data_IF_545458936049
#
_entry.id   IF_545458936049
#
_cell.length_a   1.000
_cell.length_b   1.000
_cell.length_c   1.000
_cell.angle_alpha   90.00
_cell.angle_beta   90.00
_cell.angle_gamma   90.00
#
_symmetry.space_group_name_H-M   'P 1'
#
loop_
_entity.id
_entity.type
_entity.pdbx_description
1 polymer ?
#
# COMPACT_ATOMS: atom_id res chain seq x y z
N UNK A 1 -0.85 -22.16 -9.53
CA UNK A 1 -1.62 -20.94 -10.54
C UNK A 1 -2.52 -19.82 -9.83
N UNK A 2 -2.60 -18.59 -9.63
CA UNK A 2 -3.91 -17.89 -9.47
C UNK A 2 -4.88 -18.00 -10.33
N UNK A 3 -5.85 -18.69 -9.96
CA UNK A 3 -7.75 -18.81 -11.00
C UNK A 3 -8.22 -18.45 -9.61
N UNK A 4 -8.34 -16.64 -9.97
CA UNK A 4 -9.10 -16.63 -9.12
C UNK A 4 -9.99 -15.30 -9.98
N UNK A 5 -11.37 -16.50 -10.66
CA UNK A 5 -12.13 -15.13 -11.74
C UNK A 5 -12.33 -13.75 -10.64
N UNK A 6 -11.96 -12.95 -11.16
CA UNK A 6 -12.63 -11.45 -10.26
C UNK A 6 -13.63 -11.20 -10.00
N UNK A 7 -14.98 -11.88 -10.30
CA UNK A 7 -16.17 -11.50 -10.14
C UNK A 7 -16.36 -12.06 -8.45
N UNK A 8 -15.33 -13.16 -8.79
CA UNK A 8 -15.99 -14.04 -7.12
C UNK A 8 -14.75 -13.08 -5.52
N UNK A 9 -14.17 -12.65 -6.49
CA UNK A 9 -13.08 -12.04 -4.92
C UNK A 9 -13.37 -11.57 -3.91
N UNK A 10 -14.83 -10.81 -4.32
CA UNK A 10 -15.28 -10.16 -2.68
C UNK A 10 -14.96 -9.15 -2.70
N UNK A 11 -14.79 -8.23 -1.75
CA UNK A 11 -14.49 -6.95 -1.28
C UNK A 11 -12.99 -6.81 -0.18
N UNK A 12 -12.45 -5.90 -0.70
CA UNK A 12 -10.93 -5.86 0.26
C UNK A 12 -11.00 -4.00 0.46
N UNK A 13 -11.34 -4.09 1.40
CA UNK A 13 -11.77 -2.19 2.20
C UNK A 13 -11.10 -2.17 3.69
N UNK A 14 -11.30 -0.71 3.98
CA UNK A 14 -10.56 -0.42 5.20
C UNK A 14 -11.22 -1.09 6.14
N UNK A 15 -12.09 -2.02 6.65
CA UNK A 15 -12.91 -2.33 7.44
C UNK A 15 -11.57 -3.89 7.65
N UNK A 16 -11.07 -4.59 6.78
CA UNK A 16 -10.61 -5.72 6.24
C UNK A 16 -9.23 -5.61 6.94
N UNK A 17 -8.45 -4.46 6.71
CA UNK A 17 -7.39 -4.04 6.72
C UNK A 17 -7.22 -4.00 8.51
N UNK A 18 -8.34 -3.26 9.18
CA UNK A 18 -8.57 -3.09 10.96
C UNK A 18 -8.56 -4.57 11.37
N UNK A 19 -8.99 -5.22 10.77
CA UNK A 19 -9.32 -6.94 11.35
C UNK A 19 -7.75 -7.17 11.40
N UNK A 20 -7.44 -7.41 9.93
CA UNK A 20 -5.82 -7.88 9.74
C UNK A 20 -4.83 -7.24 11.07
N UNK A 21 -5.35 -6.31 11.40
CA UNK A 21 -3.84 -5.47 12.43
C UNK A 21 -4.22 -6.16 13.51
N UNK A 22 -5.91 -6.15 13.82
CA UNK A 22 -6.27 -6.53 15.10
C UNK A 22 -5.78 -7.65 16.02
N UNK A 23 -5.92 -8.70 14.63
CA UNK A 23 -5.64 -10.13 15.09
C UNK A 23 -4.30 -10.11 14.64
N UNK A 24 -3.88 -9.92 14.13
CA UNK A 24 -2.10 -10.33 13.86
C UNK A 24 -0.82 -9.29 13.55
N UNK A 25 -1.55 -8.13 14.21
CA UNK A 25 -0.46 -6.94 13.79
C UNK A 25 -0.54 -6.57 12.74
N UNK A 26 0.05 -4.53 12.99
CA UNK A 26 0.59 -4.59 11.86
C UNK A 26 1.21 -5.17 10.45
N UNK A 27 2.12 -6.06 10.94
CA UNK A 27 2.59 -6.63 9.28
C UNK A 27 1.82 -7.46 8.53
N UNK A 28 0.63 -7.83 9.45
CA UNK A 28 -0.59 -9.22 8.24
C UNK A 28 -0.73 -8.01 7.26
N UNK A 29 -0.64 -6.61 7.16
CA UNK A 29 -1.40 -5.89 6.13
C UNK A 29 0.18 -6.00 4.78
N UNK A 30 1.35 -6.03 5.12
CA UNK A 30 1.81 -6.32 4.19
C UNK A 30 2.21 -7.61 2.75
N UNK A 31 2.81 -7.10 1.84
CA UNK A 31 2.22 -8.19 0.96
C UNK A 31 2.08 -9.35 0.81
N UNK A 32 3.49 -9.92 1.34
CA UNK A 32 3.85 -11.17 1.41
C UNK A 32 2.97 -12.14 3.05
N UNK A 33 2.49 -10.95 3.35
CA UNK A 33 1.74 -11.35 4.63
C UNK A 33 -0.46 -11.25 4.25
N UNK A 34 -0.41 -11.16 2.91
CA UNK A 34 -2.30 -10.75 2.69
C UNK A 34 -1.59 -12.27 1.69
N UNK A 35 -3.26 -12.64 2.29
CA UNK A 35 -3.77 -13.73 1.40
C UNK A 35 -4.24 -13.55 -0.51
N UNK A 36 -3.84 -14.58 -1.21
CA UNK A 36 -3.81 -14.42 -2.50
C UNK A 36 -4.90 -13.42 -3.17
N UNK A 37 -6.23 -13.50 -2.40
CA UNK A 37 -7.51 -12.70 -3.09
C UNK A 37 -7.09 -11.08 -2.86
N UNK A 38 -6.95 -10.57 -1.77
CA UNK A 38 -6.65 -9.65 -1.37
C UNK A 38 -5.13 -9.28 -1.71
N UNK A 39 -4.41 -9.96 -2.60
CA UNK A 39 -3.10 -9.41 -3.12
C UNK A 39 -3.96 -9.20 -4.50
N UNK A 40 -4.65 -9.80 -5.42
CA UNK A 40 -5.25 -9.64 -6.37
C UNK A 40 -6.29 -8.01 -6.33
N UNK A 41 -6.50 -8.19 -5.47
CA UNK A 41 -7.66 -6.80 -5.30
C UNK A 41 -7.78 -5.90 -5.17
N UNK A 42 -5.93 -5.41 -4.23
CA UNK A 42 -5.12 -4.59 -4.04
C UNK A 42 -4.27 -4.06 -5.32
N UNK A 43 -3.56 -5.38 -5.89
CA UNK A 43 -3.02 -4.86 -7.53
C UNK A 43 -3.88 -4.14 -7.93
N UNK A 44 -5.01 -4.37 -8.29
CA UNK A 44 -6.60 -3.47 -9.16
C UNK A 44 -6.56 -2.37 -8.29
N UNK A 45 -6.78 -2.16 -7.16
CA UNK A 45 -6.64 -0.71 -6.46
C UNK A 45 -6.38 0.09 -6.66
N UNK A 46 -4.67 -0.26 -6.29
CA UNK A 46 -3.83 0.90 -6.40
C UNK A 46 -3.69 1.16 -7.65
N UNK A 47 -3.62 0.37 -9.23
CA UNK A 47 -3.95 0.87 -9.91
C UNK A 47 -4.50 2.04 -10.81
N UNK A 48 -5.76 1.71 -10.38
CA UNK A 48 -6.78 2.52 -10.65
C UNK A 48 -7.00 4.09 -9.74
N UNK A 49 -6.14 3.88 -8.29
CA UNK A 49 -5.93 4.88 -7.78
C UNK A 49 -4.76 5.67 -8.62
N UNK A 50 -3.46 5.32 -9.31
CA UNK A 50 -2.56 5.94 -10.31
C UNK A 50 -3.00 5.86 -11.42
N UNK A 51 -4.25 5.77 -12.24
CA UNK A 51 -5.26 6.31 -13.39
C UNK A 51 -5.82 7.38 -12.78
N UNK A 52 -6.32 7.76 -11.84
CA UNK A 52 -6.89 8.88 -11.18
C UNK A 52 -8.42 8.46 -11.12
N UNK A 53 -8.21 7.06 -11.51
CA UNK A 53 -10.07 6.39 -11.23
C UNK A 53 -10.13 6.50 -10.05
N UNK A 54 -9.52 5.68 -8.45
CA UNK A 54 -10.51 5.99 -7.78
C UNK A 54 -10.23 6.78 -6.59
N UNK A 55 -9.90 8.07 -6.86
CA UNK A 55 -9.86 9.18 -6.33
C UNK A 55 -11.79 9.49 -5.97
N UNK A 56 -12.47 9.60 -6.91
CA UNK A 56 -13.10 9.56 -7.36
C UNK A 56 -14.62 8.62 -6.85
N UNK A 57 -14.70 8.41 -5.58
CA UNK A 57 -15.64 7.15 -4.50
C UNK A 57 -16.97 8.25 -4.80
N UNK A 58 -17.65 7.99 -5.55
CA UNK A 58 -19.45 8.19 -5.33
C UNK A 58 -19.48 7.28 -4.66
N UNK A 59 -20.51 7.94 -4.20
CA UNK A 59 -21.35 7.03 -2.86
C UNK A 59 -21.88 6.02 -3.08
N UNK A 60 -21.25 5.15 -4.19
CA UNK A 60 -21.46 3.66 -4.40
C UNK A 60 -20.81 2.65 -4.50
N UNK A 61 -19.60 3.63 -4.47
CA UNK A 61 -18.12 2.47 -4.24
C UNK A 61 -17.63 2.06 -2.89
N UNK A 62 -17.38 0.25 -2.79
CA UNK A 62 -17.15 0.15 -1.73
C UNK A 62 -15.33 0.89 -1.25
N UNK A 63 -15.58 1.11 -0.31
CA UNK A 63 -14.34 1.83 0.47
C UNK A 63 -13.10 0.86 0.00
N UNK A 64 -11.96 1.61 -0.64
CA UNK A 64 -10.65 1.14 -1.53
C UNK A 64 -10.10 0.73 -0.29
N UNK A 65 -8.98 -0.21 -0.10
CA UNK A 65 -8.11 -0.75 0.90
C UNK A 65 -7.10 0.06 0.53
N UNK A 66 -6.37 0.17 -0.65
CA UNK A 66 -5.14 0.65 -0.95
C UNK A 66 -4.78 2.25 -1.12
N UNK A 67 -5.60 3.23 -0.59
CA UNK A 67 -5.06 4.16 -0.15
C UNK A 67 -5.10 3.91 1.56
N UNK A 68 -6.13 3.86 2.04
CA UNK A 68 -6.04 3.35 3.60
C UNK A 68 -4.85 2.65 4.08
N UNK A 69 -4.55 1.98 3.17
CA UNK A 69 -3.45 0.96 3.61
C UNK A 69 -1.76 1.28 3.17
N UNK A 70 -1.57 2.25 1.85
CA UNK A 70 -0.95 3.11 1.53
C UNK A 70 -0.20 4.10 2.77
N UNK A 71 -1.50 4.98 3.04
CA UNK A 71 -1.22 5.88 3.96
C UNK A 71 -0.38 5.68 5.52
N UNK A 72 -1.30 3.96 5.86
CA UNK A 72 -1.10 3.31 6.92
C UNK A 72 0.43 3.11 6.96
N UNK A 73 1.24 2.27 5.66
CA UNK A 73 2.55 2.45 5.91
C UNK A 73 3.65 3.48 5.76
N UNK A 74 3.10 4.69 5.60
CA UNK A 74 3.77 6.09 5.35
C UNK A 74 3.85 6.28 6.56
N UNK A 75 3.04 6.29 7.31
CA UNK A 75 2.66 6.12 9.36
C UNK A 75 4.04 5.39 9.44
N UNK A 76 3.99 4.24 9.05
CA UNK A 76 5.03 3.36 9.96
C UNK A 76 6.64 3.34 9.02
N UNK A 77 6.78 4.11 8.11
CA UNK A 77 7.92 4.62 7.53
C UNK A 77 8.37 6.05 7.84
N UNK A 78 7.71 6.50 9.28
CA UNK A 78 8.19 7.87 10.22
C UNK A 78 7.52 9.04 9.36
N UNK A 79 6.88 9.12 8.05
CA UNK A 79 5.52 10.29 8.09
C UNK A 79 5.07 11.02 9.40
N UNK A 80 5.35 11.93 9.72
CA UNK A 80 4.85 12.92 10.80
C UNK A 80 3.47 13.01 10.94
N UNK A 81 2.36 12.70 12.16
CA UNK A 81 1.28 13.01 12.20
C UNK A 81 0.70 14.24 12.90
N UNK A 82 0.25 15.36 12.04
CA UNK A 82 -0.07 16.42 12.06
C UNK A 82 -1.09 16.61 12.51
N UNK A 83 -1.33 16.95 14.13
CA UNK A 83 -2.16 17.09 15.13
C UNK A 83 -3.42 16.14 14.44
N UNK A 84 -4.35 15.87 14.29
CA UNK A 84 -5.65 14.88 14.04
C UNK A 84 -4.95 14.41 12.13
N UNK A 85 -4.23 15.30 11.50
CA UNK A 85 -4.26 15.20 9.73
C UNK A 85 -2.93 13.96 9.82
N UNK A 86 -3.15 13.78 8.50
CA UNK A 86 -2.11 13.22 7.80
C UNK A 86 -1.12 14.10 6.81
N UNK A 87 -0.20 14.70 6.81
CA UNK A 87 0.19 15.32 6.19
C UNK A 87 1.29 15.05 5.24
N UNK A 88 0.99 14.81 3.61
CA UNK A 88 2.11 13.91 3.03
C UNK A 88 2.43 14.81 1.84
N UNK A 89 3.19 14.87 0.89
CA UNK A 89 3.18 15.71 -0.11
C UNK A 89 2.56 14.70 -1.25
N UNK A 90 2.04 15.18 -2.62
CA UNK A 90 0.74 14.96 -3.11
C UNK A 90 2.02 13.19 -3.95
N UNK A 91 3.20 14.15 -4.24
CA UNK A 91 4.14 13.45 -4.89
C UNK A 91 4.24 12.47 -4.14
N UNK A 92 4.95 12.23 -3.05
CA UNK A 92 5.31 11.34 -1.89
C UNK A 92 4.14 10.43 -1.54
N UNK A 93 2.74 10.77 -1.79
CA UNK A 93 1.68 9.73 -1.58
C UNK A 93 2.23 8.38 -3.28
N UNK A 94 2.11 9.58 -4.29
CA UNK A 94 2.11 8.90 -5.54
C UNK A 94 3.43 8.00 -5.75
N UNK A 95 4.55 8.15 -5.38
CA UNK A 95 5.89 7.67 -5.08
C UNK A 95 5.31 6.38 -3.88
N UNK A 96 5.20 6.56 -3.26
CA UNK A 96 4.39 5.52 -2.12
C UNK A 96 3.63 4.38 -2.60
N UNK A 97 2.54 4.66 -3.27
CA UNK A 97 1.37 3.73 -4.69
C UNK A 97 2.38 3.06 -4.96
N UNK A 98 3.95 3.42 -5.91
CA UNK A 98 4.06 3.08 -7.16
C UNK A 98 4.83 1.77 -6.46
N UNK A 99 5.87 2.49 -5.27
CA UNK A 99 6.43 1.20 -4.27
C UNK A 99 5.61 -0.11 -4.17
N UNK A 100 4.55 0.06 -3.33
CA UNK A 100 3.62 -0.25 -3.17
C UNK A 100 2.75 -1.43 -4.18
N UNK A 101 2.43 -1.01 -5.16
CA UNK A 101 1.95 -1.59 -6.73
C UNK A 101 3.25 -2.60 -7.16
N UNK A 102 4.58 -2.07 -7.28
CA UNK A 102 5.92 -2.92 -7.21
C UNK A 102 5.74 -4.07 -6.82
N UNK A 103 5.60 -3.91 -4.89
CA UNK A 103 6.08 -4.96 -3.96
C UNK A 103 4.43 -5.91 -3.99
N UNK A 104 3.59 -5.62 -4.86
CA UNK A 104 2.35 -6.48 -4.67
C UNK A 104 2.51 -7.16 -5.59
N UNK A 105 2.45 -6.55 -7.15
CA UNK A 105 2.86 -7.01 -8.32
C UNK A 105 4.12 -8.21 -8.47
N UNK A 106 5.43 -7.73 -7.61
CA UNK A 106 6.44 -9.26 -7.22
C UNK A 106 6.10 -10.06 -6.25
N UNK A 107 5.33 -9.77 -5.24
CA UNK A 107 4.72 -10.99 -4.21
C UNK A 107 3.85 -11.61 -5.00
N UNK A 108 2.90 -11.19 -6.23
CA UNK A 108 2.02 -12.13 -7.25
C UNK A 108 2.89 -12.82 -7.80
N UNK A 109 3.92 -12.58 -8.71
CA UNK A 109 4.61 -13.31 -9.54
C UNK A 109 5.85 -14.17 -8.49
N UNK A 110 6.00 -14.30 -7.20
CA UNK A 110 6.73 -15.11 -6.51
C UNK A 110 5.87 -16.34 -6.09
N UNK A 111 4.40 -15.78 -5.90
CA UNK A 111 3.22 -17.14 -5.50
C UNK A 111 3.21 -17.86 -6.75
N UNK A 112 2.95 -16.91 -7.83
CA UNK A 112 2.90 -17.29 -9.18
C UNK A 112 3.92 -18.65 -9.54
N UNK A 113 5.32 -18.56 -9.24
CA UNK A 113 6.33 -19.22 -9.69
C UNK A 113 6.90 -19.87 -8.71
N UNK A 114 5.90 -20.11 -7.11
CA UNK A 114 6.18 -20.95 -6.30
C UNK A 114 7.62 -20.81 -5.99
N UNK A 115 8.02 -19.32 -5.78
CA UNK A 115 9.79 -19.64 -5.33
C UNK A 115 9.91 -19.88 -3.52
N UNK A 116 10.71 -20.45 -3.76
CA UNK A 116 11.08 -21.01 -2.18
C UNK A 116 11.52 -20.21 -1.79
N UNK A 117 13.07 -19.30 -2.20
CA UNK A 117 13.64 -18.87 -1.26
C UNK A 117 13.71 -17.31 -1.75
N UNK A 118 12.56 -17.27 -2.15
CA UNK A 118 11.93 -15.66 -1.79
C UNK A 118 12.16 -14.88 -0.64
N UNK A 119 12.87 -14.07 -0.76
CA UNK A 119 12.96 -12.66 0.06
C UNK A 119 11.75 -12.03 0.35
N UNK A 120 11.12 -11.79 2.04
CA UNK A 120 10.00 -11.02 1.84
C UNK A 120 10.12 -10.02 1.51
N UNK A 121 9.14 -9.56 1.18
CA UNK A 121 9.21 -8.33 0.46
C UNK A 121 8.68 -7.04 0.74
N UNK A 122 7.68 -7.95 2.28
CA UNK A 122 7.78 -6.38 3.20
C UNK A 122 8.39 -5.53 4.02
N UNK A 123 9.76 -6.24 4.25
CA UNK A 123 10.83 -5.55 4.89
C UNK A 123 11.51 -4.88 3.77
N UNK A 124 12.05 -5.12 2.64
CA UNK A 124 12.35 -3.82 1.37
C UNK A 124 11.02 -3.15 1.19
N UNK A 125 9.92 -3.51 1.10
CA UNK A 125 8.79 -2.01 0.80
C UNK A 125 9.35 -1.10 2.23
N UNK A 126 9.04 -1.57 3.20
CA UNK A 126 8.97 -0.77 4.29
C UNK A 126 10.44 0.45 4.68
N UNK A 127 11.79 -0.49 4.17
CA UNK A 127 12.60 0.23 3.92
C UNK A 127 12.81 1.27 2.69
N UNK A 128 11.97 0.78 1.37
CA UNK A 128 12.08 2.15 0.45
C UNK A 128 11.15 3.21 0.61
N UNK A 129 10.08 2.59 1.69
CA UNK A 129 9.03 4.07 2.01
C UNK A 129 9.76 4.65 2.87
N UNK A 130 10.50 4.49 3.98
CA UNK A 130 11.45 5.45 4.85
C UNK A 130 12.55 6.15 4.29
N UNK A 131 13.03 5.44 2.75
CA UNK A 131 13.92 6.59 2.71
C UNK A 131 13.17 7.72 1.54
N UNK A 132 12.11 7.68 0.85
CA UNK A 132 11.35 7.89 0.50
C UNK A 132 10.87 9.46 1.41
N UNK A 133 10.35 8.91 2.51
CA UNK A 133 9.72 9.83 3.22
C UNK A 133 10.73 11.06 4.06
N UNK A 134 12.18 10.14 4.18
CA UNK A 134 13.37 10.65 4.29
C UNK A 134 13.71 11.60 3.18
N UNK A 135 13.69 11.77 2.27
CA UNK A 135 13.72 12.55 1.17
C UNK A 135 12.79 13.58 0.95
N UNK A 136 11.95 13.42 1.36
CA UNK A 136 10.75 14.49 0.94
C UNK A 136 10.89 15.50 2.59
N UNK A 137 11.64 15.02 3.16
CA UNK A 137 12.05 15.50 4.82
C UNK A 137 12.76 16.98 4.29
N UNK A 138 13.99 15.86 3.70
CA UNK A 138 15.25 16.60 3.38
C UNK A 138 14.71 17.93 2.14
N UNK A 139 14.35 17.55 1.21
CA UNK A 139 13.46 18.73 0.38
C UNK A 139 12.86 19.87 0.95
N UNK A 140 11.80 19.51 2.34
CA UNK A 140 11.14 20.66 2.86
C UNK A 140 11.87 21.68 3.71
N UNK A 141 13.13 20.67 4.42
CA UNK A 141 13.87 21.52 5.16
C UNK A 141 15.04 22.66 3.85
N UNK A 142 15.16 21.83 2.76
CA UNK A 142 15.80 22.90 1.41
C UNK A 142 15.42 23.99 1.18
N UNK A 143 13.87 23.75 1.12
CA UNK A 143 12.52 25.44 0.55
C UNK A 143 12.52 26.12 1.74
N UNK A 144 12.53 25.79 2.84
CA UNK A 144 12.55 26.47 4.18
C UNK A 144 13.88 27.50 4.47
N UNK A 145 15.03 26.74 3.74
CA UNK A 145 16.62 27.85 4.15
C UNK A 145 16.95 28.73 2.87
N UNK A 146 15.95 28.50 1.69
CA UNK A 146 16.49 29.26 0.62
C UNK A 146 15.95 30.21 0.05
#
# INVERSE_FOLDING_TARGET
MLRLEKATLGKFGAQDIVSLITSQGWEAVLPDALQDHHLVLMSDQIRELLSGGGWNGGDREPPSAALPLTLLLLTKAGVNRSGDGFEVGLETLHEALCLLNTAVDREIVNRMLQRKDAIPIGTGLIRGLQMLVQHAKEEAESDCNA
#
